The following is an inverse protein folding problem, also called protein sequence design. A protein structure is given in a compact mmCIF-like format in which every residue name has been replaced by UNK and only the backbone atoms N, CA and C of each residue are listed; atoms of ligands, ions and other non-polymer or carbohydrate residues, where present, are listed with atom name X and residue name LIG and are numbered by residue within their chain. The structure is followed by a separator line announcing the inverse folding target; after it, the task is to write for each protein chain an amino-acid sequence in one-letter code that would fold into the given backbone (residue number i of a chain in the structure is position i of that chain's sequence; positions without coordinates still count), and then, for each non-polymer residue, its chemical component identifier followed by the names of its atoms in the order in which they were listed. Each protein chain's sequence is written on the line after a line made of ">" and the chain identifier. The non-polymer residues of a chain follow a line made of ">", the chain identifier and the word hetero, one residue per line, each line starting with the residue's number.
data_IF_202747631345
#
_entry.id   IF_202747631345
#
_cell.length_a   1.000
_cell.length_b   1.000
_cell.length_c   1.000
_cell.angle_alpha   90.00
_cell.angle_beta   90.00
_cell.angle_gamma   90.00
#
_symmetry.space_group_name_H-M   'P 1'
#
loop_
_entity.id
_entity.type
_entity.pdbx_description
1 polymer ?
#
# COMPACT_ATOMS: atom_id res chain seq x y z
N UNK A 1 -22.41 6.87 8.81
CA UNK A 1 -21.04 6.29 9.67
C UNK A 1 -20.24 5.51 8.33
N UNK A 2 -19.24 6.73 7.84
CA UNK A 2 -18.40 6.48 6.90
C UNK A 2 -17.54 5.52 7.84
N UNK A 3 -17.84 3.96 7.31
CA UNK A 3 -16.41 2.88 8.09
C UNK A 3 -15.10 3.12 7.43
N UNK A 4 -14.07 3.76 8.01
CA UNK A 4 -12.96 4.17 6.99
C UNK A 4 -11.94 2.56 7.51
N UNK A 5 -10.97 2.08 6.27
CA UNK A 5 -9.68 1.59 6.85
C UNK A 5 -9.34 2.18 8.34
N UNK A 6 -8.45 0.66 8.88
CA UNK A 6 -7.49 1.61 9.84
C UNK A 6 -6.26 2.69 9.05
N UNK A 7 -5.76 2.55 7.97
CA UNK A 7 -5.05 3.21 7.12
C UNK A 7 -5.79 4.39 7.48
N UNK A 8 -6.93 5.28 6.76
CA UNK A 8 -8.33 6.11 7.21
C UNK A 8 -7.81 7.21 8.27
N UNK A 9 -7.58 6.44 9.76
CA UNK A 9 -7.41 6.45 10.85
C UNK A 9 -5.73 7.11 10.84
N UNK A 10 -5.08 6.44 10.60
CA UNK A 10 -3.61 7.24 10.58
C UNK A 10 -3.08 8.65 9.91
N UNK A 11 -4.12 8.56 8.76
CA UNK A 11 -4.02 9.27 7.82
C UNK A 11 -4.98 11.18 8.54
N UNK A 12 -5.91 10.77 9.21
CA UNK A 12 -6.34 11.71 9.97
C UNK A 12 -5.62 12.55 11.37
N UNK A 13 -4.60 11.45 11.90
CA UNK A 13 -3.93 11.80 13.02
C UNK A 13 -2.85 12.76 12.57
N UNK A 14 -1.84 12.39 11.40
CA UNK A 14 -1.34 12.72 10.66
C UNK A 14 -1.61 14.35 10.58
N UNK A 15 -3.00 14.16 9.62
CA UNK A 15 -3.35 15.73 9.26
C UNK A 15 -3.50 15.91 10.41
N UNK A 16 -4.31 16.20 11.38
CA UNK A 16 -4.08 16.61 12.78
C UNK A 16 -2.73 17.04 13.45
N UNK A 17 -2.06 15.90 13.46
CA UNK A 17 -0.48 16.43 14.01
C UNK A 17 -0.08 17.86 13.49
N UNK A 18 0.15 17.47 11.63
CA UNK A 18 0.95 18.61 11.04
C UNK A 18 0.38 19.24 10.37
N UNK A 19 -1.47 19.81 10.69
CA UNK A 19 -2.14 20.71 10.09
C UNK A 19 -2.63 20.86 8.58
N UNK A 20 -2.05 19.64 7.87
CA UNK A 20 -1.93 19.15 6.36
C UNK A 20 -3.98 19.40 6.47
N UNK A 21 -4.40 18.69 5.72
CA UNK A 21 -5.75 19.07 5.42
C UNK A 21 -5.84 17.30 4.51
N UNK A 22 -6.75 16.82 4.52
CA UNK A 22 -7.35 15.39 4.59
C UNK A 22 -8.33 15.77 3.65
N UNK A 23 -8.33 15.12 2.06
CA UNK A 23 -9.18 15.09 1.50
C UNK A 23 -9.39 13.42 0.89
N UNK A 24 -10.82 13.54 0.70
CA UNK A 24 -11.31 12.43 0.06
C UNK A 24 -11.58 12.07 -1.38
N UNK A 25 -11.19 11.43 -2.28
CA UNK A 25 -11.94 10.83 -3.48
C UNK A 25 -13.35 10.55 -3.20
N UNK A 26 -14.11 9.99 -3.92
CA UNK A 26 -15.16 9.38 -3.75
C UNK A 26 -15.39 8.05 -4.64
N UNK A 27 -15.99 7.24 -4.40
CA UNK A 27 -16.34 6.24 -5.60
C UNK A 27 -17.55 6.79 -6.48
N UNK A 28 -17.56 6.23 -7.54
CA UNK A 28 -18.83 5.79 -8.56
C UNK A 28 -19.66 4.58 -8.83
N UNK A 29 -20.26 4.10 -8.63
CA UNK A 29 -20.65 2.76 -8.76
C UNK A 29 -20.01 2.09 -8.21
N UNK A 30 -19.27 1.79 -7.40
CA UNK A 30 -18.29 1.38 -6.67
C UNK A 30 -16.84 1.28 -7.21
N UNK A 31 -16.70 1.69 -7.91
CA UNK A 31 -15.28 2.43 -8.56
C UNK A 31 -14.87 3.41 -7.88
N UNK A 32 -13.26 3.93 -7.98
CA UNK A 32 -13.01 4.93 -8.01
C UNK A 32 -13.64 6.47 -8.87
N UNK A 33 -13.82 7.49 -8.34
CA UNK A 33 -14.13 8.32 -9.67
C UNK A 33 -12.78 8.85 -9.47
N UNK A 34 -12.40 8.30 -10.83
CA UNK A 34 -11.16 9.60 -11.53
C UNK A 34 -11.92 10.85 -12.08
N UNK A 35 -12.69 11.32 -11.90
CA UNK A 35 -13.01 12.84 -12.34
C UNK A 35 -12.62 13.22 -11.33
N UNK A 36 -13.62 13.18 -10.00
CA UNK A 36 -13.67 13.41 -8.85
C UNK A 36 -11.78 13.67 -8.23
N UNK A 37 -11.30 12.54 -8.07
CA UNK A 37 -10.10 12.54 -7.68
C UNK A 37 -8.97 13.52 -8.41
N UNK A 38 -9.01 13.80 -10.10
CA UNK A 38 -8.53 14.82 -10.35
C UNK A 38 -9.02 15.84 -10.38
N UNK A 39 -9.66 16.41 -10.31
CA UNK A 39 -10.36 17.67 -9.97
C UNK A 39 -9.70 18.12 -8.12
N UNK A 40 -9.53 17.01 -7.06
CA UNK A 40 -8.89 17.16 -5.97
C UNK A 40 -7.44 17.28 -6.06
N UNK A 41 -6.89 16.75 -6.71
CA UNK A 41 -5.45 16.72 -6.98
C UNK A 41 -5.11 18.29 -6.88
N UNK A 42 -4.13 19.05 -6.43
CA UNK A 42 -3.47 20.38 -6.76
C UNK A 42 -2.35 20.71 -6.65
N UNK A 43 -1.72 21.75 -7.16
CA UNK A 43 -0.40 22.37 -6.39
C UNK A 43 -0.07 22.15 -4.99
N UNK A 44 -1.20 22.00 -4.23
CA UNK A 44 -1.07 21.87 -2.87
C UNK A 44 -0.69 20.62 -2.39
N UNK A 45 -1.20 19.63 -3.35
CA UNK A 45 -1.41 18.52 -2.94
C UNK A 45 0.15 17.80 -2.81
N UNK A 46 0.48 17.03 -1.00
CA UNK A 46 2.19 16.64 -1.02
C UNK A 46 1.89 14.75 -1.33
N UNK A 47 0.32 14.78 -0.65
CA UNK A 47 0.66 13.13 -1.26
C UNK A 47 -0.89 12.45 -1.26
N UNK A 48 -0.59 11.94 -2.82
CA UNK A 48 -1.76 10.97 -2.96
C UNK A 48 -1.51 9.52 -2.38
N UNK A 49 -2.91 8.96 -1.83
CA UNK A 49 -2.26 7.36 -1.09
C UNK A 49 -3.91 6.82 -1.12
N UNK A 50 -3.54 5.73 -1.79
CA UNK A 50 -4.82 4.59 -1.71
C UNK A 50 -4.46 3.14 -1.85
N UNK A 51 -5.28 2.16 -1.45
CA UNK A 51 -4.92 0.93 -1.84
C UNK A 51 -4.98 0.13 -3.42
N UNK A 52 -4.19 -0.27 -3.55
CA UNK A 52 -4.19 -0.53 -5.24
C UNK A 52 -5.38 -1.76 -5.82
N UNK A 53 -5.96 -2.78 -4.40
CA UNK A 53 -6.98 -3.18 -4.03
C UNK A 53 -7.59 -3.05 -2.83
N UNK A 54 -9.22 -2.56 -3.26
CA UNK A 54 -10.21 -2.87 -1.90
C UNK A 54 -10.32 -4.09 -1.41
N UNK A 55 -9.90 -3.78 0.06
CA UNK A 55 -10.42 -4.62 0.96
C UNK A 55 -12.11 -5.14 1.38
N UNK A 56 -12.54 -4.29 0.62
CA UNK A 56 -14.35 -4.43 1.11
C UNK A 56 -14.61 -4.60 -0.20
N UNK A 57 -14.60 -4.38 -1.47
CA UNK A 57 -15.09 -4.20 -2.73
C UNK A 57 -14.09 -5.33 -3.81
N UNK A 58 -13.17 -5.29 -3.33
CA UNK A 58 -12.10 -6.13 -4.19
C UNK A 58 -12.06 -5.25 -5.82
N UNK A 59 -12.56 -4.04 -5.78
CA UNK A 59 -12.03 -3.20 -7.39
C UNK A 59 -10.62 -3.01 -7.03
N UNK A 60 -9.85 -3.34 -8.39
CA UNK A 60 -8.14 -2.47 -8.21
C UNK A 60 -8.53 -1.21 -9.29
N UNK A 61 -7.59 -0.52 -8.36
CA UNK A 61 -7.22 0.48 -8.34
C UNK A 61 -6.23 0.83 -9.60
N UNK A 62 -6.34 2.12 -10.48
CA UNK A 62 -5.15 2.37 -11.97
C UNK A 62 -4.11 3.19 -11.05
N UNK A 63 -3.61 2.88 -10.19
CA UNK A 63 -2.45 3.03 -9.42
C UNK A 63 -1.47 3.63 -10.65
N UNK A 64 -1.05 3.25 -11.73
CA UNK A 64 -0.13 4.00 -12.56
C UNK A 64 -0.94 5.30 -13.36
N UNK A 65 -1.83 5.41 -13.33
CA UNK A 65 -2.76 6.47 -13.70
C UNK A 65 -2.70 7.57 -12.97
N UNK A 66 -2.79 7.30 -11.60
CA UNK A 66 -2.99 7.94 -10.40
C UNK A 66 -1.68 8.88 -10.19
N UNK A 67 -0.80 8.00 -10.33
CA UNK A 67 0.77 8.21 -9.85
C UNK A 67 1.23 9.33 -11.15
N UNK A 68 0.56 9.22 -12.34
CA UNK A 68 0.93 10.40 -13.51
C UNK A 68 0.22 11.61 -13.09
N UNK A 69 -0.84 11.57 -12.33
CA UNK A 69 -1.52 13.02 -12.01
C UNK A 69 -1.13 13.46 -10.35
N UNK A 70 -0.75 12.45 -9.79
CA UNK A 70 0.04 12.65 -8.52
C UNK A 70 1.39 13.77 -8.55
N UNK A 71 2.34 13.52 -9.80
CA UNK A 71 3.53 13.56 -10.24
C UNK A 71 3.45 15.23 -10.84
N UNK A 72 2.13 14.95 -11.44
CA UNK A 72 1.92 16.18 -12.54
C UNK A 72 2.28 17.52 -11.57
N UNK A 73 1.56 17.19 -10.23
CA UNK A 73 1.35 18.70 -9.17
C UNK A 73 3.00 18.47 -8.21
N UNK A 74 3.55 17.41 -8.44
CA UNK A 74 4.75 17.22 -7.30
C UNK A 74 4.34 16.25 -6.34
N UNK A 75 3.05 15.64 -6.31
CA UNK A 75 2.99 15.35 -5.11
C UNK A 75 3.32 13.57 -5.15
N UNK A 76 3.79 12.96 -3.46
CA UNK A 76 4.28 11.66 -4.08
C UNK A 76 3.09 10.71 -3.61
N UNK A 77 3.09 9.57 -4.29
CA UNK A 77 2.33 8.57 -4.67
C UNK A 77 2.56 7.21 -3.61
N UNK A 78 1.54 6.92 -2.65
CA UNK A 78 1.98 6.00 -1.56
C UNK A 78 0.76 5.09 -2.06
N UNK A 79 1.04 3.90 -2.16
CA UNK A 79 0.01 2.72 -2.79
C UNK A 79 0.68 1.74 -0.95
N UNK A 80 -0.79 1.58 -1.25
CA UNK A 80 -1.40 0.15 -0.07
C UNK A 80 -1.34 -1.01 -0.61
N UNK A 81 -0.72 -1.75 -0.67
CA UNK A 81 -0.35 -3.27 -1.93
C UNK A 81 -0.42 -4.54 -0.76
N UNK A 82 -1.43 -4.24 0.44
CA UNK A 82 -1.50 -5.27 1.61
C UNK A 82 -2.78 -6.03 0.55
N UNK A 83 -3.30 -6.39 0.03
CA UNK A 83 -4.32 -7.07 -0.91
C UNK A 83 -4.20 -7.10 -2.16
N UNK A 84 -3.32 -6.64 -2.61
CA UNK A 84 -2.43 -6.77 -4.39
C UNK A 84 -1.55 -7.52 -4.32
N UNK A 85 -0.29 -7.64 -3.12
CA UNK A 85 0.89 -8.54 -3.66
C UNK A 85 0.65 -9.71 -2.73
N UNK A 86 -0.28 -10.15 -2.64
CA UNK A 86 -0.83 -11.63 -2.20
C UNK A 86 -1.64 -12.19 -3.82
N UNK A 87 -1.77 -11.45 -4.51
CA UNK A 87 -2.68 -11.89 -5.49
C UNK A 87 -2.94 -11.94 -7.06
N UNK A 88 -1.57 -11.00 -7.11
CA UNK A 88 -0.88 -10.12 -8.47
C UNK A 88 0.43 -9.87 -8.77
N UNK A 89 1.25 -10.11 -9.90
CA UNK A 89 2.37 -9.45 -9.96
C UNK A 89 2.69 -7.99 -9.75
N UNK A 90 3.48 -7.83 -8.93
CA UNK A 90 3.57 -5.94 -8.61
C UNK A 90 5.16 -5.45 -9.00
N UNK A 91 5.21 -4.75 -10.24
CA UNK A 91 6.04 -4.11 -10.45
C UNK A 91 6.05 -2.45 -10.42
N UNK A 92 6.90 -2.21 -8.65
CA UNK A 92 6.79 -0.74 -8.61
C UNK A 92 6.98 0.21 -9.17
N UNK A 93 8.29 -0.11 -9.97
CA UNK A 93 8.86 0.27 -11.30
C UNK A 93 7.69 1.29 -12.62
N UNK A 94 7.21 0.02 -13.00
CA UNK A 94 5.82 -0.05 -13.92
C UNK A 94 4.55 0.76 -13.21
N UNK A 95 4.73 0.85 -11.97
CA UNK A 95 3.01 1.33 -11.05
C UNK A 95 4.42 2.93 -11.06
N UNK A 96 5.31 2.86 -10.97
CA UNK A 96 5.92 4.41 -10.71
C UNK A 96 5.59 4.97 -9.49
N UNK A 97 5.49 4.40 -8.32
CA UNK A 97 4.91 4.78 -6.90
C UNK A 97 6.11 5.14 -6.50
N UNK A 98 5.97 6.22 -5.52
CA UNK A 98 7.18 6.50 -4.63
C UNK A 98 7.12 5.75 -3.58
N UNK A 99 6.24 5.20 -2.98
CA UNK A 99 6.16 4.15 -1.93
C UNK A 99 5.13 3.19 -2.23
N UNK A 100 5.46 1.58 -1.93
CA UNK A 100 4.31 0.81 -1.26
C UNK A 100 4.73 -0.06 -0.16
N UNK A 101 3.43 -0.69 0.11
CA UNK A 101 2.95 -1.22 1.19
C UNK A 101 2.71 -2.97 1.08
N UNK A 102 3.47 -3.72 2.02
CA UNK A 102 2.76 -5.03 2.18
C UNK A 102 2.58 -5.38 3.53
N UNK A 103 1.90 -6.55 3.28
CA UNK A 103 2.03 -7.14 5.09
C UNK A 103 1.69 -8.67 4.68
N UNK A 104 3.08 -9.19 5.43
CA UNK A 104 3.35 -10.51 4.75
C UNK A 104 2.29 -11.54 6.04
N UNK A 105 1.68 -11.35 6.51
CA UNK A 105 0.45 -12.16 6.50
C UNK A 105 -0.72 -12.65 5.83
N UNK A 106 -0.59 -11.69 4.99
CA UNK A 106 -1.36 -11.63 3.82
C UNK A 106 -0.64 -12.20 2.67
N UNK A 107 0.10 -12.42 2.62
CA UNK A 107 0.98 -13.32 1.53
C UNK A 107 1.41 -14.91 2.08
N UNK A 108 0.68 -15.16 3.02
CA UNK A 108 1.16 -16.63 3.37
C UNK A 108 2.50 -16.82 4.39
N UNK A 109 2.85 -15.47 4.71
CA UNK A 109 4.21 -15.37 5.62
C UNK A 109 3.47 -15.42 6.77
N UNK A 110 4.31 -15.18 8.16
CA UNK A 110 3.91 -15.03 9.20
C UNK A 110 3.44 -13.10 9.94
N UNK A 111 2.86 -13.75 11.15
CA UNK A 111 2.21 -12.13 11.47
C UNK A 111 3.74 -11.09 12.08
N UNK A 112 3.27 -9.95 12.15
CA UNK A 112 4.39 -9.35 12.66
C UNK A 112 4.84 -8.76 11.63
N UNK A 113 5.06 -8.89 10.29
CA UNK A 113 6.48 -8.76 9.32
C UNK A 113 5.45 -7.91 8.07
N UNK A 114 6.05 -6.98 7.50
CA UNK A 114 5.39 -6.43 6.28
C UNK A 114 6.91 -5.49 5.69
N UNK A 115 6.42 -5.27 4.40
CA UNK A 115 7.78 -4.44 3.75
C UNK A 115 7.29 -2.98 3.20
N UNK A 116 8.21 -2.05 3.94
CA UNK A 116 7.65 -1.13 3.14
C UNK A 116 9.01 -0.65 1.75
N UNK A 117 8.55 -0.39 0.84
CA UNK A 117 8.94 0.12 -0.46
C UNK A 117 9.41 1.53 -0.30
N UNK A 118 10.04 2.37 -1.19
CA UNK A 118 10.24 3.52 -1.52
C UNK A 118 11.46 4.02 -2.26
N UNK A 119 11.32 4.81 -3.10
CA UNK A 119 12.39 5.34 -3.53
C UNK A 119 13.72 6.28 -3.34
N UNK A 120 14.60 5.49 -3.90
CA UNK A 120 15.56 5.82 -2.72
C UNK A 120 16.34 7.14 -2.70
N UNK A 121 15.95 7.80 -3.43
CA UNK A 121 16.21 9.61 -3.29
C UNK A 121 14.91 10.22 -2.34
N UNK A 122 14.19 9.51 -2.04
CA UNK A 122 13.23 10.16 -1.10
C UNK A 122 13.38 9.69 0.16
N UNK A 123 13.42 8.39 0.40
CA UNK A 123 14.49 7.79 1.64
C UNK A 123 15.35 8.40 2.12
N UNK A 124 16.48 8.90 1.12
CA UNK A 124 17.56 9.50 1.51
C UNK A 124 17.37 11.01 1.91
N UNK A 125 16.15 11.36 1.70
CA UNK A 125 15.89 12.93 2.01
C UNK A 125 15.13 12.62 3.79
N UNK A 126 14.51 11.86 3.44
CA UNK A 126 13.61 11.63 5.20
C UNK A 126 14.23 11.02 6.30
N UNK A 127 13.97 12.05 7.24
CA UNK A 127 14.55 11.17 8.96
C UNK A 127 14.25 10.24 9.25
N UNK A 128 15.14 9.50 9.66
CA UNK A 128 14.33 8.27 10.85
C UNK A 128 13.30 8.60 11.43
N UNK A 129 12.02 7.74 12.34
CA UNK A 129 11.13 7.92 12.97
C UNK A 129 11.56 6.97 13.98
N UNK A 130 12.10 6.17 14.19
CA UNK A 130 12.86 5.28 15.43
C UNK A 130 13.99 5.20 15.21
N UNK A 131 14.51 4.98 16.79
CA UNK A 131 15.85 5.16 16.86
C UNK A 131 16.18 4.35 17.55
N UNK A 132 17.53 3.33 17.70
CA UNK A 132 17.69 2.52 18.91
C UNK A 132 19.02 1.57 17.69
N UNK A 133 19.64 0.37 18.28
CA UNK A 133 20.45 0.20 18.04
C UNK A 133 20.75 -0.58 16.39
N UNK A 134 21.44 -0.73 15.94
CA UNK A 134 22.01 -1.50 14.32
C UNK A 134 21.59 -0.12 13.34
N UNK A 135 20.35 0.77 13.85
CA UNK A 135 20.47 1.99 12.58
C UNK A 135 21.35 3.05 12.73
N UNK A 136 21.91 2.88 13.98
CA UNK A 136 22.77 4.44 13.99
C UNK A 136 23.86 4.10 13.42
N UNK A 137 24.80 4.90 12.91
CA UNK A 137 26.79 5.24 13.05
C UNK A 137 27.08 5.16 13.61
N UNK A 138 27.15 6.92 13.88
CA UNK A 138 28.06 7.49 14.92
C UNK A 138 27.43 8.28 16.24
N UNK A 139 27.25 8.04 17.14
CA UNK A 139 26.93 9.02 18.60
C UNK A 139 27.91 10.05 19.11
N UNK A 140 27.53 11.14 19.18
CA UNK A 140 28.42 12.25 19.74
C UNK A 140 27.32 12.73 21.25
N UNK A 141 27.72 13.68 21.96
CA UNK A 141 27.17 13.81 23.19
C UNK A 141 26.22 14.73 22.35
N UNK A 142 25.97 15.06 21.47
CA UNK A 142 24.84 16.15 21.14
C UNK A 142 23.81 15.90 20.03
N UNK A 143 24.65 14.81 19.03
CA UNK A 143 24.09 14.29 18.01
C UNK A 143 24.47 13.33 17.14
N UNK A 144 24.20 12.47 16.49
CA UNK A 144 24.17 11.52 15.81
C UNK A 144 23.89 11.06 14.57
N UNK A 145 25.02 10.53 13.83
CA UNK A 145 24.14 10.02 11.96
C UNK A 145 23.73 8.53 12.30
N UNK A 146 22.80 8.72 10.92
CA UNK A 146 22.24 7.25 10.99
C UNK A 146 23.37 6.45 9.50
N UNK A 147 23.15 4.76 9.39
CA UNK A 147 23.88 4.33 8.68
C UNK A 147 23.08 4.64 7.00
N UNK A 148 23.72 3.84 5.84
CA UNK A 148 22.67 3.98 5.02
C UNK A 148 21.48 3.64 4.80
N UNK A 149 20.86 3.43 3.85
CA UNK A 149 19.47 2.53 3.47
C UNK A 149 19.88 0.74 3.28
N UNK A 150 19.22 0.13 3.99
CA UNK A 150 17.87 0.26 4.13
C UNK A 150 17.86 0.38 5.84
N UNK A 151 19.05 0.27 6.47
CA UNK A 151 19.08 0.63 8.01
C UNK A 151 18.80 1.52 8.62
N UNK A 152 18.80 2.73 7.78
CA UNK A 152 18.51 3.97 8.26
C UNK A 152 16.96 3.86 9.21
N UNK A 153 16.09 2.98 8.72
CA UNK A 153 14.53 2.90 9.02
C UNK A 153 14.53 1.53 9.96
N UNK A 154 15.94 0.24 9.84
CA UNK A 154 15.62 -0.52 11.13
C UNK A 154 15.76 -0.44 12.33
N UNK A 155 15.24 0.32 13.07
CA UNK A 155 15.67 0.53 14.65
C UNK A 155 15.53 -0.34 15.69
N UNK A 156 16.88 -1.25 16.25
CA UNK A 156 16.92 -2.00 17.09
C UNK A 156 16.86 -3.48 16.03
N UNK A 157 17.10 -4.79 17.04
CA UNK A 157 17.00 -6.22 16.58
C UNK A 157 15.65 -6.30 15.73
N UNK A 158 16.05 -6.96 14.59
CA UNK A 158 14.66 -6.87 13.75
C UNK A 158 14.06 -8.19 13.73
N UNK A 159 12.68 -8.60 13.42
CA UNK A 159 12.36 -9.39 13.58
C UNK A 159 12.81 -10.72 12.34
N UNK A 160 13.85 -11.47 13.09
CA UNK A 160 14.98 -12.64 12.16
C UNK A 160 14.13 -13.80 11.61
N UNK A 161 13.11 -14.00 12.52
CA UNK A 161 12.68 -15.28 12.16
C UNK A 161 11.60 -14.79 10.98
N UNK A 162 10.73 -13.90 11.23
CA UNK A 162 9.60 -13.43 10.51
C UNK A 162 10.32 -13.47 9.27
N UNK A 163 11.63 -12.42 9.00
CA UNK A 163 12.19 -11.77 7.27
C UNK A 163 12.33 -12.86 7.04
N UNK A 164 13.03 -14.40 7.26
CA UNK A 164 13.28 -15.60 7.13
C UNK A 164 12.00 -16.46 6.44
N UNK A 165 10.62 -16.02 7.03
CA UNK A 165 10.18 -16.87 7.02
C UNK A 165 8.82 -16.33 5.61
N UNK A 166 8.88 -15.01 5.81
CA UNK A 166 8.39 -14.24 4.65
C UNK A 166 9.38 -14.31 3.59
N UNK A 167 10.74 -14.73 3.32
CA UNK A 167 11.20 -15.04 2.60
C UNK A 167 10.51 -16.27 1.55
N UNK A 168 10.73 -17.26 2.44
CA UNK A 168 10.33 -18.66 2.13
C UNK A 168 8.86 -18.69 1.36
N UNK A 169 8.00 -17.48 1.82
CA UNK A 169 6.81 -17.38 1.43
C UNK A 169 6.54 -16.90 0.10
N UNK A 170 7.31 -15.74 0.02
CA UNK A 170 7.54 -15.46 -1.51
C UNK A 170 8.06 -16.46 -2.42
N UNK A 171 8.94 -17.21 -2.07
CA UNK A 171 10.04 -18.24 -2.79
C UNK A 171 8.47 -19.28 -3.16
N UNK A 172 8.11 -19.44 -2.79
CA UNK A 172 6.42 -20.65 -2.73
C UNK A 172 5.69 -19.69 -3.46
N UNK A 173 5.23 -18.54 -3.42
CA UNK A 173 4.29 -17.87 -4.34
C UNK A 173 4.44 -17.29 -5.85
N UNK A 174 6.09 -17.29 -5.90
CA UNK A 174 6.53 -17.26 -7.01
C UNK A 174 7.06 -18.26 -7.69
N UNK A 175 7.03 -19.86 -7.16
CA UNK A 175 7.04 -20.96 -7.88
C UNK A 175 5.47 -21.12 -8.26
N UNK A 176 4.20 -21.03 -7.80
CA UNK A 176 3.76 -21.02 -8.26
C UNK A 176 2.94 -19.77 -9.45
N UNK A 177 3.71 -18.97 -9.73
CA UNK A 177 3.48 -17.66 -10.52
C UNK A 177 2.40 -17.13 -9.91
N UNK A 178 2.55 -16.06 -9.72
CA UNK A 178 1.66 -14.63 -9.39
C UNK A 178 0.65 -14.69 -10.63
N UNK A 179 0.54 -14.89 -12.29
CA UNK A 179 -0.05 -14.45 -13.06
C UNK A 179 -1.01 -15.82 -12.94
N UNK A 180 -0.72 -16.90 -12.47
CA UNK A 180 -1.49 -18.42 -12.37
C UNK A 180 -2.40 -18.34 -10.61
N UNK A 181 -1.89 -17.45 -9.82
CA UNK A 181 -2.57 -17.34 -8.80
C UNK A 181 -4.27 -16.60 -9.28
N UNK A 182 -3.77 -15.09 -10.00
CA UNK A 182 -4.32 -14.37 -10.34
C UNK A 182 -5.95 -14.81 -10.96
N UNK A 183 -5.00 -15.69 -12.42
CA UNK A 183 -5.73 -16.30 -13.26
C UNK A 183 -7.08 -17.42 -12.80
N UNK A 184 -6.71 -18.26 -11.61
CA UNK A 184 -7.12 -19.18 -10.86
C UNK A 184 -8.27 -17.85 -9.73
N UNK A 185 -8.02 -17.23 -9.27
CA UNK A 185 -8.87 -16.47 -8.79
C UNK A 185 -9.90 -15.64 -9.26
N UNK A 186 -9.62 -15.54 -10.60
CA UNK A 186 -10.33 -15.00 -11.56
C UNK A 186 -11.69 -16.06 -11.83
N UNK A 187 -11.02 -17.04 -12.01
CA UNK A 187 -11.93 -18.16 -12.52
C UNK A 187 -12.75 -18.67 -11.02
N UNK A 188 -12.51 -18.71 -10.18
CA UNK A 188 -13.52 -18.54 -9.13
C UNK A 188 -14.71 -17.50 -8.86
N UNK A 189 -14.01 -16.15 -9.03
CA UNK A 189 -15.09 -15.39 -8.93
C UNK A 189 -15.85 -15.41 -10.34
N UNK A 190 -15.59 -15.75 -11.34
CA UNK A 190 -16.56 -15.92 -12.92
C UNK A 190 -17.37 -17.25 -12.53
N UNK A 191 -17.21 -18.43 -11.45
CA UNK A 191 -17.75 -19.23 -10.75
C UNK A 191 -18.85 -19.32 -10.12
N UNK A 192 -18.30 -18.25 -9.01
CA UNK A 192 -19.31 -17.64 -7.85
C UNK A 192 -20.26 -17.11 -8.20
N UNK A 193 -20.25 -15.79 -8.59
CA UNK A 193 -20.36 -14.25 -8.81
C UNK A 193 -21.76 -14.42 -9.47
N UNK A 194 -22.02 -15.32 -10.24
CA UNK A 194 -23.39 -15.77 -11.11
C UNK A 194 -24.34 -16.10 -9.76
N UNK A 195 -23.83 -16.94 -9.64
CA UNK A 195 -24.50 -18.34 -8.76
C UNK A 195 -25.21 -17.62 -7.69
N UNK A 196 -24.18 -16.18 -6.83
CA UNK A 196 -24.85 -15.55 -5.75
C UNK A 196 -25.52 -14.60 -6.38
N UNK A 197 -25.69 -14.00 -7.47
CA UNK A 197 -26.49 -13.08 -8.04
C UNK A 197 -28.12 -13.82 -7.99
N UNK A 198 -27.80 -15.24 -8.35
CA UNK A 198 -29.16 -15.87 -8.67
C UNK A 198 -30.09 -15.89 -7.53
N UNK A 199 -29.23 -15.37 -6.23
CA UNK A 199 -30.12 -15.61 -4.82
C UNK A 199 -31.24 -14.67 -4.53
N UNK A 200 -32.50 -14.90 -4.61
CA UNK A 200 -33.06 -13.76 -4.47
C UNK A 200 -33.37 -13.05 -2.54
N UNK A 201 -33.03 -11.85 -2.73
CA UNK A 201 -32.62 -10.91 -1.97
C UNK A 201 -31.62 -10.79 -1.63
N UNK A 202 -30.53 -11.31 -2.64
CA UNK A 202 -29.36 -11.13 -2.45
C UNK A 202 -28.89 -9.47 -2.91
N UNK A 203 -28.30 -8.64 -2.26
CA UNK A 203 -28.12 -7.51 -3.19
C UNK A 203 -27.28 -7.60 -4.05
N UNK A 204 -27.47 -7.67 -5.38
CA UNK A 204 -26.51 -6.63 -5.92
C UNK A 204 -25.22 -6.17 -5.47
N UNK A 205 -24.28 -7.03 -6.43
CA UNK A 205 -22.83 -5.91 -5.99
C UNK A 205 -22.90 -4.46 -5.79
N UNK A 206 -22.64 -4.02 -4.82
CA UNK A 206 -22.42 -2.61 -4.79
C UNK A 206 -22.05 -1.05 -5.65
N UNK A 207 -20.83 -2.05 -6.92
CA UNK A 207 -20.37 -1.65 -8.08
C UNK A 207 -21.40 -1.85 -9.24
N UNK A 208 -22.14 -2.14 -9.09
CA UNK A 208 -23.56 -2.36 -10.49
C UNK A 208 -24.42 -1.50 -10.13
#
# INVERSE_FOLDING_TARGET
>A
RVRSSAASDVYKRQCKKTGAKLVYAYLKDGQLDMEDLANKITEKTKFVSLAQVSNVLGCINPVKEIAKLAHQVGAYMVVDGAQSAPHMAIDVQDLDCDFFTLSGHKMLGPTGIGVLYGKEEILNQMNPIEFGGEMIDFVYEQEATWKELPWKFEAGTPNIAGAIALGAAVDYLSALGMENIHAYEQELVDYVLPKLQAIDGLMPDPTK
#
